data_IF_480451204495
#
_entry.id   IF_480451204495
#
_cell.length_a   1.000
_cell.length_b   1.000
_cell.length_c   1.000
_cell.angle_alpha   90.00
_cell.angle_beta   90.00
_cell.angle_gamma   90.00
#
_symmetry.space_group_name_H-M   'P 1'
#
loop_
_entity.id
_entity.type
_entity.pdbx_description
1 polymer ?
#
# COMPACT_ATOMS: atom_id res chain seq x y z
N UNK A 1 41.83 10.33 -3.04
CA UNK A 1 41.67 9.66 -3.29
C UNK A 1 41.98 10.27 -4.92
N UNK A 2 41.85 9.56 -6.15
CA UNK A 2 41.96 10.60 -7.91
C UNK A 2 40.69 9.65 -7.86
N UNK A 3 39.78 11.04 -8.06
CA UNK A 3 38.26 10.76 -9.04
C UNK A 3 38.27 9.42 -9.85
N UNK A 4 37.77 8.42 -10.07
CA UNK A 4 38.07 7.81 -11.20
C UNK A 4 36.79 7.85 -11.74
N UNK A 5 36.65 8.81 -12.74
CA UNK A 5 35.26 9.31 -13.32
C UNK A 5 34.98 7.83 -13.84
N UNK A 6 33.70 7.74 -13.36
CA UNK A 6 33.11 6.67 -14.27
C UNK A 6 32.60 6.96 -16.19
N UNK A 7 33.00 6.20 -16.58
CA UNK A 7 32.51 6.22 -18.12
C UNK A 7 31.49 6.54 -18.64
N UNK A 8 31.15 7.67 -19.12
CA UNK A 8 29.78 7.91 -19.89
C UNK A 8 29.05 6.40 -20.81
N UNK A 9 30.03 6.21 -21.47
CA UNK A 9 29.75 4.79 -22.35
C UNK A 9 30.77 3.99 -22.00
N UNK A 10 30.06 2.83 -21.87
CA UNK A 10 31.11 1.57 -21.83
C UNK A 10 30.92 0.36 -22.87
N UNK A 11 31.80 -0.31 -23.44
CA UNK A 11 31.50 -1.47 -24.03
C UNK A 11 31.18 -2.26 -23.13
N UNK A 12 30.57 -3.88 -23.63
CA UNK A 12 29.99 -5.07 -22.76
C UNK A 12 30.61 -5.52 -21.45
N UNK A 13 31.87 -5.77 -21.64
CA UNK A 13 33.27 -5.87 -20.88
C UNK A 13 33.14 -5.02 -19.37
N UNK A 14 33.53 -3.79 -20.02
CA UNK A 14 33.57 -2.56 -18.70
C UNK A 14 32.05 -2.57 -18.57
N UNK A 15 31.14 -2.78 -18.82
CA UNK A 15 29.92 -2.40 -18.12
C UNK A 15 29.54 -3.94 -17.41
N UNK A 16 29.84 -5.04 -18.01
CA UNK A 16 29.77 -6.34 -17.04
C UNK A 16 30.56 -6.12 -15.28
N UNK A 17 31.84 -5.33 -15.63
CA UNK A 17 32.77 -4.87 -14.22
C UNK A 17 32.27 -4.54 -13.46
N UNK A 18 31.33 -2.97 -13.92
CA UNK A 18 31.06 -2.05 -13.22
C UNK A 18 29.96 -2.38 -12.61
N UNK A 19 29.14 -3.31 -13.45
CA UNK A 19 27.36 -3.43 -12.87
C UNK A 19 28.39 -4.69 -11.60
N UNK A 20 29.19 -5.65 -11.98
CA UNK A 20 29.68 -6.79 -11.05
C UNK A 20 30.33 -6.13 -9.88
N UNK A 21 31.24 -5.51 -9.94
CA UNK A 21 31.45 -4.15 -8.46
C UNK A 21 30.14 -3.75 -7.59
N UNK A 22 28.88 -3.69 -8.02
CA UNK A 22 28.29 -2.79 -7.13
C UNK A 22 27.49 -3.13 -6.28
N UNK A 23 27.09 -4.65 -6.53
CA UNK A 23 26.85 -5.66 -5.39
C UNK A 23 27.00 -7.41 -5.33
N UNK A 24 27.49 -8.02 -4.27
CA UNK A 24 27.06 -9.16 -4.54
C UNK A 24 25.57 -10.40 -4.92
N UNK A 25 24.34 -9.51 -5.06
CA UNK A 25 23.27 -9.79 -5.19
C UNK A 25 22.37 -8.44 -5.98
N UNK A 26 21.48 -9.04 -7.02
CA UNK A 26 20.74 -8.28 -7.82
C UNK A 26 19.62 -8.86 -7.71
N UNK A 27 18.47 -8.23 -8.09
CA UNK A 27 16.99 -7.79 -8.02
C UNK A 27 17.00 -8.04 -9.91
N UNK A 28 16.39 -8.65 -10.68
CA UNK A 28 16.07 -8.50 -12.13
C UNK A 28 14.83 -8.19 -12.06
N UNK A 29 13.99 -7.34 -12.29
CA UNK A 29 13.18 -6.32 -12.68
C UNK A 29 12.45 -5.93 -14.28
N UNK A 30 11.27 -6.85 -14.25
CA UNK A 30 10.70 -6.99 -15.42
C UNK A 30 9.96 -5.36 -16.20
N UNK A 31 10.51 -4.92 -16.83
CA UNK A 31 9.76 -3.89 -17.01
C UNK A 31 8.49 -3.68 -18.30
N UNK A 32 7.66 -2.60 -18.05
CA UNK A 32 6.10 -3.40 -19.00
C UNK A 32 6.91 -2.75 -20.84
N UNK A 33 6.00 -3.89 -21.51
CA UNK A 33 6.55 -4.16 -23.01
C UNK A 33 6.92 -2.70 -23.74
N UNK A 34 6.76 -1.71 -23.39
CA UNK A 34 7.00 0.01 -24.01
C UNK A 34 8.31 0.24 -23.57
N UNK A 35 8.85 -0.51 -22.64
CA UNK A 35 10.11 0.14 -21.87
C UNK A 35 11.27 -0.74 -22.49
N UNK A 36 12.44 0.07 -23.00
CA UNK A 36 13.78 -0.28 -23.12
C UNK A 36 14.69 -0.16 -21.78
N UNK A 37 15.38 -0.95 -21.60
CA UNK A 37 15.78 -2.79 -21.90
C UNK A 37 14.60 -3.37 -21.51
N UNK A 38 13.88 -4.43 -21.83
CA UNK A 38 13.04 -5.51 -21.27
C UNK A 38 13.22 -5.41 -19.48
N UNK A 39 14.17 -5.39 -18.80
CA UNK A 39 14.08 -5.62 -17.60
C UNK A 39 15.50 -5.02 -16.92
N UNK A 40 15.27 -4.47 -15.78
CA UNK A 40 16.28 -3.74 -14.98
C UNK A 40 16.77 -4.50 -14.00
N UNK A 41 18.38 -4.76 -13.89
CA UNK A 41 19.40 -4.93 -12.56
C UNK A 41 19.55 -4.26 -11.66
N UNK A 42 18.89 -4.30 -10.26
CA UNK A 42 19.03 -3.51 -9.30
C UNK A 42 19.93 -4.25 -8.54
N UNK A 43 21.54 -3.43 -8.10
CA UNK A 43 22.22 -3.81 -6.95
C UNK A 43 21.17 -3.73 -5.33
N UNK A 44 21.72 -4.81 -4.71
CA UNK A 44 20.70 -5.05 -3.78
C UNK A 44 21.69 -4.74 -2.73
N UNK A 45 21.08 -3.88 -1.57
CA UNK A 45 22.30 -3.61 -0.44
C UNK A 45 22.73 -5.27 0.06
N UNK A 46 23.97 -5.40 1.09
CA UNK A 46 24.02 -6.66 1.42
C UNK A 46 23.25 -7.37 2.56
N UNK A 47 22.31 -6.50 3.09
CA UNK A 47 21.52 -6.09 4.26
C UNK A 47 22.57 -6.42 5.89
N UNK A 48 21.92 -5.59 6.25
CA UNK A 48 22.42 -5.91 7.87
C UNK A 48 20.97 -6.92 8.44
N UNK A 49 21.61 -7.79 9.69
CA UNK A 49 20.67 -8.51 10.61
C UNK A 49 20.37 -7.15 12.05
N UNK A 50 21.15 -6.28 12.17
CA UNK A 50 21.12 -5.51 13.45
C UNK A 50 21.74 -4.48 13.00
N UNK A 51 20.83 -3.21 13.46
CA UNK A 51 21.47 -1.51 13.53
C UNK A 51 22.53 -1.22 14.42
N UNK A 52 24.02 -1.96 14.71
CA UNK A 52 25.15 -1.70 15.39
C UNK A 52 24.81 0.08 15.79
N UNK A 53 24.60 0.63 15.03
CA UNK A 53 24.73 2.31 15.17
C UNK A 53 23.38 3.23 15.06
N UNK A 54 22.53 2.59 15.96
CA UNK A 54 20.88 2.26 16.20
C UNK A 54 20.52 2.83 15.51
N UNK A 55 19.18 2.92 15.61
CA UNK A 55 18.20 3.42 14.22
C UNK A 55 18.05 5.20 14.13
N UNK A 56 18.23 5.38 12.91
CA UNK A 56 18.36 7.05 12.49
C UNK A 56 16.87 7.40 11.99
N UNK A 57 16.10 6.12 10.99
CA UNK A 57 15.13 6.70 10.51
C UNK A 57 14.34 4.71 10.37
N UNK A 58 13.00 4.96 10.08
CA UNK A 58 11.86 3.80 9.89
C UNK A 58 11.17 4.55 8.59
N UNK A 59 11.13 3.57 7.21
CA UNK A 59 10.54 3.66 6.51
C UNK A 59 9.55 2.07 6.52
N UNK A 60 8.36 2.37 6.11
CA UNK A 60 7.35 1.93 6.10
C UNK A 60 6.22 2.26 5.05
N UNK A 61 5.72 0.59 4.61
CA UNK A 61 4.74 0.42 3.79
C UNK A 61 3.50 0.84 4.25
N UNK A 62 2.49 1.56 3.60
CA UNK A 62 0.92 1.98 4.45
C UNK A 62 0.10 0.43 4.59
N UNK A 63 -0.27 -0.37 3.05
CA UNK A 63 -0.92 -1.36 3.03
C UNK A 63 0.08 -2.79 3.36
N UNK A 64 -0.72 -3.88 4.18
CA UNK A 64 -0.03 -4.69 5.27
C UNK A 64 0.91 -4.26 6.20
N UNK A 65 1.30 -3.12 6.40
CA UNK A 65 2.11 -2.62 7.47
C UNK A 65 1.45 -1.81 8.40
N UNK A 66 1.43 -0.38 7.84
CA UNK A 66 0.44 0.49 8.86
C UNK A 66 -0.97 0.08 8.75
N UNK A 67 -1.75 -0.33 7.94
CA UNK A 67 -3.17 -0.73 7.94
C UNK A 67 -3.35 -1.59 7.07
N UNK A 68 -4.71 -2.40 7.32
CA UNK A 68 -5.13 -2.91 6.43
C UNK A 68 -6.12 -2.15 5.40
N UNK A 69 -6.12 -2.32 4.19
CA UNK A 69 -6.77 -1.84 2.66
C UNK A 69 -7.26 -2.96 2.22
N UNK A 70 -6.56 -4.04 2.23
CA UNK A 70 -7.17 -5.78 1.44
C UNK A 70 -8.46 -5.69 1.31
N UNK A 71 -9.28 -5.57 2.78
CA UNK A 71 -10.54 -5.96 2.23
C UNK A 71 -11.46 -4.93 1.22
N UNK A 72 -10.97 -3.53 0.97
CA UNK A 72 -11.51 -2.53 0.40
C UNK A 72 -11.27 -2.99 -1.08
N UNK A 73 -9.50 -3.16 -1.16
CA UNK A 73 -9.27 -3.74 -2.69
C UNK A 73 -9.77 -5.22 -3.31
N UNK A 74 -9.77 -6.33 -2.13
CA UNK A 74 -10.70 -7.25 -2.76
C UNK A 74 -12.04 -7.25 -3.21
N UNK A 75 -12.68 -6.16 -2.52
CA UNK A 75 -14.31 -6.10 -2.54
C UNK A 75 -14.64 -5.17 -4.14
N UNK A 76 -13.52 -4.28 -4.42
CA UNK A 76 -13.70 -3.89 -5.23
C UNK A 76 -13.16 -4.43 -6.86
N UNK A 77 -12.25 -5.26 -6.76
CA UNK A 77 -11.83 -6.63 -7.87
C UNK A 77 -12.75 -7.60 -7.78
N UNK A 78 -13.51 -8.08 -6.66
CA UNK A 78 -14.92 -8.84 -7.30
C UNK A 78 -15.88 -8.13 -7.65
N UNK A 79 -16.15 -6.58 -7.60
CA UNK A 79 -17.15 -5.83 -8.15
C UNK A 79 -17.17 -6.08 -9.31
N UNK A 80 -15.60 -5.32 -9.90
CA UNK A 80 -15.08 -5.63 -11.07
C UNK A 80 -15.64 -6.15 -11.85
N UNK A 81 -14.64 -7.64 -11.64
CA UNK A 81 -14.97 -9.25 -11.70
C UNK A 81 -16.54 -9.29 -12.25
N UNK A 82 -17.41 -9.26 -11.29
CA UNK A 82 -18.63 -9.84 -11.32
C UNK A 82 -19.35 -8.82 -12.63
N UNK A 83 -19.09 -7.51 -12.22
CA UNK A 83 -19.63 -6.56 -13.32
C UNK A 83 -19.19 -6.53 -14.36
N UNK A 84 -18.34 -6.86 -14.77
CA UNK A 84 -17.79 -7.05 -16.15
C UNK A 84 -18.31 -8.78 -16.88
N UNK A 85 -18.69 -9.76 -16.07
CA UNK A 85 -19.17 -10.99 -15.89
C UNK A 85 -20.66 -10.82 -16.79
N UNK A 86 -21.65 -9.73 -16.03
CA UNK A 86 -22.91 -9.64 -16.18
C UNK A 86 -23.58 -10.04 -14.99
N UNK A 87 -22.69 -10.27 -14.23
CA UNK A 87 -23.14 -10.58 -12.40
C UNK A 87 -23.71 -9.83 -11.74
N UNK A 88 -23.89 -8.84 -12.06
CA UNK A 88 -23.58 -8.05 -11.36
C UNK A 88 -24.87 -7.58 -9.69
N UNK A 89 -26.01 -8.56 -10.09
CA UNK A 89 -27.22 -8.61 -9.77
C UNK A 89 -26.97 -10.22 -9.24
N UNK A 90 -26.56 -10.85 -9.61
CA UNK A 90 -26.93 -12.64 -9.38
C UNK A 90 -26.32 -12.59 -8.00
N UNK A 91 -27.39 -13.24 -7.22
CA UNK A 91 -26.72 -13.21 -5.66
C UNK A 91 -26.18 -14.88 -5.81
N UNK A 92 -25.91 -15.45 -6.67
CA UNK A 92 -25.35 -16.91 -7.15
C UNK A 92 -23.92 -16.62 -6.87
N UNK A 93 -23.52 -15.81 -7.34
CA UNK A 93 -21.90 -15.33 -7.14
C UNK A 93 -21.12 -15.71 -6.36
N UNK A 94 -20.09 -16.55 -6.15
CA UNK A 94 -19.67 -17.30 -5.23
C UNK A 94 -18.26 -16.30 -4.46
N UNK A 95 -17.90 -15.00 -5.22
CA UNK A 95 -16.71 -14.25 -5.12
C UNK A 95 -15.79 -14.80 -5.65
N UNK A 96 -14.61 -14.21 -5.78
CA UNK A 96 -13.30 -14.69 -6.08
C UNK A 96 -12.91 -15.99 -5.04
N UNK A 97 -12.16 -16.42 -5.82
CA UNK A 97 -11.92 -17.92 -5.19
C UNK A 97 -10.28 -17.37 -4.84
N UNK A 98 -10.26 -17.65 -2.75
CA UNK A 98 -9.43 -17.91 -2.19
C UNK A 98 -8.02 -18.16 -2.29
N UNK A 99 -8.11 -19.47 -2.79
CA UNK A 99 -6.90 -20.40 -2.19
C UNK A 99 -6.47 -20.20 -3.91
N UNK A 100 -7.11 -19.82 -5.05
CA UNK A 100 -6.41 -19.63 -6.30
C UNK A 100 -6.48 -17.88 -6.44
N UNK A 101 -7.35 -16.95 -6.39
CA UNK A 101 -7.03 -15.91 -6.62
C UNK A 101 -6.25 -14.71 -5.44
N UNK A 102 -6.54 -14.94 -4.40
CA UNK A 102 -5.29 -13.90 -3.58
C UNK A 102 -4.17 -14.01 -3.35
N UNK A 103 -3.61 -14.87 -3.64
CA UNK A 103 -2.00 -14.70 -3.97
C UNK A 103 -1.09 -13.97 -4.78
N UNK A 104 -2.42 -13.52 -6.25
CA UNK A 104 -2.43 -12.77 -7.19
C UNK A 104 -2.89 -11.70 -7.11
N UNK A 105 -3.89 -11.30 -6.41
CA UNK A 105 -4.41 -9.95 -6.61
C UNK A 105 -4.08 -9.39 -4.95
N UNK A 106 -3.50 -9.48 -4.22
CA UNK A 106 -2.97 -8.72 -2.98
C UNK A 106 -0.83 -8.21 -3.24
N UNK A 107 -0.67 -6.95 -2.90
CA UNK A 107 0.55 -7.41 -2.77
C UNK A 107 1.67 -7.33 -3.87
N UNK A 108 1.14 -6.67 -5.02
CA UNK A 108 1.23 -6.43 -6.12
C UNK A 108 0.66 -4.94 -6.78
N UNK A 109 0.82 -4.79 -8.04
CA UNK A 109 0.00 -3.69 -8.87
C UNK A 109 -1.22 -3.82 -9.12
N UNK A 110 -2.36 -2.42 -8.99
CA UNK A 110 -2.96 -3.06 -9.16
C UNK A 110 -3.70 -2.82 -10.58
N UNK A 111 -2.92 -2.45 -11.49
CA UNK A 111 -2.28 -3.35 -12.98
C UNK A 111 -2.26 -4.92 -13.30
N UNK A 112 -1.28 -5.61 -12.18
CA UNK A 112 -1.26 -7.15 -11.93
C UNK A 112 -2.20 -7.53 -11.67
N UNK A 113 -2.93 -7.03 -10.65
CA UNK A 113 -4.26 -7.96 -9.85
C UNK A 113 -5.68 -8.01 -11.34
N UNK A 114 -5.65 -6.63 -11.81
CA UNK A 114 -6.54 -7.04 -12.89
C UNK A 114 -6.38 -7.54 -14.25
N UNK A 115 -4.80 -7.56 -14.56
CA UNK A 115 -4.48 -8.48 -15.31
C UNK A 115 -4.24 -9.84 -15.63
N UNK A 116 -4.40 -10.32 -14.15
CA UNK A 116 -4.94 -11.42 -13.64
C UNK A 116 -6.26 -12.24 -13.43
N UNK A 117 -6.97 -11.20 -13.13
CA UNK A 117 -8.48 -11.99 -13.12
C UNK A 117 -8.94 -11.39 -14.49
N UNK A 118 -8.36 -10.55 -15.48
CA UNK A 118 -8.59 -10.60 -16.67
C UNK A 118 -8.29 -11.92 -17.55
N UNK A 119 -7.13 -12.24 -17.12
CA UNK A 119 -6.80 -13.80 -17.96
C UNK A 119 -7.52 -14.80 -17.06
N UNK A 120 -7.99 -14.47 -16.21
CA UNK A 120 -8.38 -16.13 -15.19
C UNK A 120 -10.08 -16.40 -16.03
N UNK A 121 -10.66 -14.99 -15.73
CA UNK A 121 -12.34 -14.60 -16.12
C UNK A 121 -12.78 -14.15 -17.08
N UNK A 122 -11.45 -13.66 -18.16
CA UNK A 122 -12.26 -13.36 -19.17
C UNK A 122 -13.35 -13.75 -20.35
N UNK A 123 -12.97 -15.27 -20.33
CA UNK A 123 -14.13 -15.83 -21.05
C UNK A 123 -15.05 -15.53 -20.94
N UNK A 124 -15.04 -15.48 -19.52
CA UNK A 124 -16.39 -15.43 -19.07
C UNK A 124 -17.40 -13.58 -19.07
N UNK A 125 -16.63 -13.01 -19.69
CA UNK A 125 -16.93 -11.25 -19.46
C UNK A 125 -17.92 -11.28 -20.68
N UNK A 126 -19.10 -10.45 -20.15
CA UNK A 126 -19.79 -10.30 -21.46
C UNK A 126 -19.69 -8.88 -22.14
N UNK A 127 -19.58 -8.38 -23.16
CA UNK A 127 -19.44 -7.56 -23.77
C UNK A 127 -20.61 -6.14 -23.43
N UNK A 128 -21.14 -5.97 -23.25
CA UNK A 128 -22.35 -5.26 -23.13
C UNK A 128 -22.50 -4.98 -21.64
N UNK A 129 -22.15 -6.14 -20.44
CA UNK A 129 -22.05 -5.27 -19.23
C UNK A 129 -20.62 -4.91 -19.10
N UNK A 130 -19.31 -5.13 -19.69
CA UNK A 130 -18.06 -4.69 -19.68
C UNK A 130 -18.57 -3.50 -19.62
N UNK A 131 -18.97 -2.69 -21.15
CA UNK A 131 -18.94 -1.39 -22.01
C UNK A 131 -19.80 -0.66 -21.09
N UNK A 132 -21.29 -1.62 -20.30
CA UNK A 132 -21.77 -0.49 -19.67
C UNK A 132 -21.38 -0.04 -18.38
N UNK A 133 -20.49 -1.33 -17.33
CA UNK A 133 -19.95 -0.55 -16.33
C UNK A 133 -18.63 0.34 -16.48
N UNK A 134 -18.10 0.21 -17.71
CA UNK A 134 -16.62 0.86 -18.23
C UNK A 134 -17.13 2.06 -17.97
N UNK A 135 -18.34 2.75 -18.97
CA UNK A 135 -19.03 4.10 -19.16
C UNK A 135 -19.22 4.52 -17.78
N UNK A 136 -19.89 3.62 -17.36
CA UNK A 136 -20.45 4.23 -15.41
C UNK A 136 -18.96 4.59 -15.03
N UNK A 137 -18.19 3.74 -14.69
CA UNK A 137 -17.00 4.18 -13.81
C UNK A 137 -16.19 5.37 -14.68
N UNK A 138 -15.93 5.45 -16.29
CA UNK A 138 -15.88 6.64 -16.56
C UNK A 138 -16.57 7.93 -16.30
N UNK A 139 -17.72 7.80 -16.34
CA UNK A 139 -18.51 8.95 -15.90
C UNK A 139 -18.57 9.31 -14.69
N UNK A 140 -18.48 8.73 -13.49
CA UNK A 140 -17.77 8.69 -12.13
C UNK A 140 -16.90 9.42 -12.03
N UNK A 141 -15.74 8.46 -12.51
CA UNK A 141 -14.58 9.37 -12.37
C UNK A 141 -14.30 10.82 -12.67
N UNK A 142 -14.89 10.96 -14.15
CA UNK A 142 -14.91 12.13 -14.40
C UNK A 142 -15.53 13.14 -14.29
N UNK A 143 -17.08 13.16 -13.24
CA UNK A 143 -17.27 13.74 -12.59
C UNK A 143 -17.22 13.98 -11.30
N UNK A 144 -16.87 12.99 -10.50
CA UNK A 144 -16.80 13.15 -9.34
C UNK A 144 -15.39 12.43 -8.45
N UNK A 145 -14.84 11.72 -9.53
CA UNK A 145 -13.08 11.48 -8.98
C UNK A 145 -12.22 12.57 -8.59
N UNK A 146 -11.58 12.38 -7.48
CA UNK A 146 -10.38 13.83 -6.92
C UNK A 146 -9.14 13.54 -7.90
N UNK A 147 -8.38 12.63 -8.56
CA UNK A 147 -7.26 12.59 -9.15
C UNK A 147 -7.19 12.90 -10.64
N UNK A 148 -6.63 13.69 -11.14
CA UNK A 148 -6.44 14.35 -12.15
C UNK A 148 -5.34 13.31 -13.10
N UNK A 149 -4.50 12.53 -12.66
CA UNK A 149 -3.91 11.57 -13.43
C UNK A 149 -4.88 10.44 -13.79
N UNK A 150 -5.79 9.97 -12.72
CA UNK A 150 -6.44 9.02 -13.29
C UNK A 150 -7.48 9.32 -13.94
N UNK A 151 -8.11 10.51 -14.05
CA UNK A 151 -8.74 11.33 -14.85
C UNK A 151 -8.67 11.74 -16.34
N UNK A 152 -7.32 11.60 -16.09
CA UNK A 152 -6.57 11.74 -18.07
C UNK A 152 -6.40 10.31 -18.42
N UNK A 153 -5.98 9.30 -17.18
CA UNK A 153 -6.04 7.95 -17.88
C UNK A 153 -7.47 7.17 -18.51
N UNK A 154 -8.63 7.93 -17.79
CA UNK A 154 -9.87 7.04 -18.25
C UNK A 154 -10.19 8.24 -19.43
N UNK A 155 -9.93 9.29 -19.83
CA UNK A 155 -9.82 10.00 -21.30
C UNK A 155 -8.96 9.35 -22.35
N UNK A 156 -8.16 8.57 -22.16
CA UNK A 156 -7.12 8.09 -22.76
C UNK A 156 -7.88 6.55 -23.02
N UNK A 157 -8.39 6.01 -22.10
CA UNK A 157 -8.91 4.01 -22.14
C UNK A 157 -10.20 4.95 -22.99
N UNK A 158 -10.96 6.10 -23.07
CA UNK A 158 -12.57 6.03 -23.81
C UNK A 158 -11.86 6.19 -25.03
N UNK A 159 -11.06 7.07 -25.46
CA UNK A 159 -10.39 6.89 -26.90
C UNK A 159 -9.96 5.89 -27.09
N UNK A 160 -9.22 4.86 -26.95
CA UNK A 160 -8.23 3.42 -27.34
C UNK A 160 -9.56 2.67 -27.35
N UNK A 161 -11.01 2.29 -26.69
CA UNK A 161 -12.12 2.10 -26.97
C UNK A 161 -12.69 2.48 -27.58
N UNK A 162 -12.88 3.12 -28.61
CA UNK A 162 -13.28 3.97 -29.32
C UNK A 162 -14.61 4.62 -29.07
N UNK A 163 -14.92 5.26 -27.73
CA UNK A 163 -15.79 6.23 -27.00
C UNK A 163 -15.22 7.47 -26.96
N UNK A 164 -14.26 7.99 -27.15
CA UNK A 164 -13.76 9.34 -27.11
C UNK A 164 -14.74 10.10 -27.72
N UNK A 165 -16.01 9.76 -28.27
CA UNK A 165 -17.14 10.84 -28.69
C UNK A 165 -18.21 11.07 -27.44
N UNK A 166 -17.66 10.32 -26.65
CA UNK A 166 -18.61 10.49 -25.02
C UNK A 166 -18.25 11.77 -24.40
N UNK A 167 -17.21 11.81 -24.85
CA UNK A 167 -16.83 13.25 -24.10
C UNK A 167 -17.42 14.58 -24.51
N UNK A 168 -17.68 14.47 -25.64
CA UNK A 168 -18.77 15.69 -26.44
C UNK A 168 -20.44 15.48 -26.44
N UNK A 169 -20.77 14.06 -25.58
CA UNK A 169 -21.99 13.72 -25.50
C UNK A 169 -22.68 14.01 -24.49
N UNK A 170 -23.78 15.09 -24.59
CA UNK A 170 -24.58 16.29 -23.26
C UNK A 170 -24.90 15.33 -22.31
N UNK A 171 -25.33 13.81 -23.09
CA UNK A 171 -25.86 12.55 -21.95
C UNK A 171 -25.25 12.47 -20.61
N UNK A 172 -23.72 12.38 -21.65
CA UNK A 172 -22.44 11.18 -20.66
C UNK A 172 -22.29 12.44 -19.96
N UNK A 173 -22.05 14.30 -20.38
CA UNK A 173 -21.92 15.16 -18.78
C UNK A 173 -22.98 15.58 -18.12
N UNK A 174 -24.28 14.67 -18.36
CA UNK A 174 -25.23 15.03 -17.30
C UNK A 174 -24.98 13.29 -16.29
N UNK A 175 -24.74 12.34 -16.99
CA UNK A 175 -23.96 11.61 -15.85
C UNK A 175 -22.96 11.66 -15.12
N UNK A 176 -22.03 12.13 -15.57
CA UNK A 176 -20.54 12.70 -14.91
C UNK A 176 -21.20 14.08 -13.69
N UNK A 177 -22.30 14.90 -14.23
CA UNK A 177 -22.89 15.22 -13.05
C UNK A 177 -23.68 14.69 -11.97
N UNK A 178 -24.17 14.06 -12.28
CA UNK A 178 -25.18 12.87 -11.26
C UNK A 178 -25.06 12.57 -10.12
N UNK A 179 -25.29 12.83 -8.87
CA UNK A 179 -24.91 12.31 -7.48
C UNK A 179 -25.09 11.14 -7.41
N UNK A 180 -25.95 10.07 -7.96
CA UNK A 180 -25.93 9.03 -8.25
C UNK A 180 -26.13 8.36 -9.55
N UNK A 181 -25.14 7.18 -9.85
CA UNK A 181 -25.59 6.67 -11.20
C UNK A 181 -26.59 5.45 -11.09
N UNK A 182 -27.01 5.02 -9.92
CA UNK A 182 -28.34 3.76 -9.84
C UNK A 182 -29.63 4.80 -9.79
N UNK A 183 -29.62 6.01 -9.55
CA UNK A 183 -30.80 6.88 -9.78
C UNK A 183 -31.77 6.02 -10.75
N UNK A 184 -32.93 5.66 -11.19
CA UNK A 184 -33.85 5.37 -12.41
C UNK A 184 -33.62 5.58 -13.12
N UNK A 185 -33.62 7.37 -13.59
CA UNK A 185 -33.17 8.51 -14.38
C UNK A 185 -31.85 7.75 -15.13
N UNK A 186 -31.01 8.03 -14.79
CA UNK A 186 -29.47 8.10 -14.63
C UNK A 186 -29.10 6.59 -15.03
N UNK A 187 -29.28 5.56 -14.11
CA UNK A 187 -29.43 4.45 -14.98
C UNK A 187 -30.39 4.06 -16.63
N UNK A 188 -31.29 4.85 -16.60
CA UNK A 188 -32.13 4.02 -17.99
C UNK A 188 -31.47 5.16 -19.32
N UNK A 189 -30.40 6.44 -18.40
CA UNK A 189 -30.03 7.12 -19.47
C UNK A 189 -28.29 6.17 -20.00
N UNK A 190 -28.24 5.93 -18.81
CA UNK A 190 -26.61 5.07 -19.15
C UNK A 190 -26.93 3.83 -20.07
N UNK A 191 -28.24 2.98 -19.16
CA UNK A 191 -28.43 1.87 -20.76
C UNK A 191 -28.50 2.19 -21.95
N UNK A 192 -28.88 3.14 -22.14
CA UNK A 192 -29.23 3.47 -23.65
C UNK A 192 -28.13 4.01 -24.43
N UNK A 193 -27.04 5.28 -23.55
CA UNK A 193 -26.00 4.94 -24.06
C UNK A 193 -25.02 4.10 -24.26
N UNK A 194 -24.95 3.07 -23.36
CA UNK A 194 -23.98 1.72 -23.58
C UNK A 194 -24.85 0.95 -24.20
N UNK A 195 -26.16 0.81 -25.09
CA UNK A 195 -26.53 0.46 -26.20
C UNK A 195 -26.52 0.68 -27.51
N UNK A 196 -26.18 2.51 -27.14
CA UNK A 196 -25.85 2.85 -28.83
C UNK A 196 -24.33 3.16 -28.82
N UNK A 197 -23.66 2.93 -28.24
CA UNK A 197 -22.13 2.80 -28.25
C UNK A 197 -21.65 1.80 -28.69
N UNK A 198 -22.86 0.39 -28.58
CA UNK A 198 -22.03 -0.68 -28.71
C UNK A 198 -21.42 -1.33 -30.20
N UNK A 199 -21.63 -0.27 -31.12
CA UNK A 199 -20.84 -0.92 -32.47
C UNK A 199 -19.44 0.58 -32.13
N UNK A 200 -19.40 0.74 -31.86
CA UNK A 200 -18.00 1.90 -31.58
C UNK A 200 -17.33 1.34 -30.75
N UNK A 201 -17.34 0.50 -29.52
CA UNK A 201 -17.02 0.30 -28.49
C UNK A 201 -15.77 -1.32 -28.65
N UNK A 202 -14.66 -1.22 -28.94
CA UNK A 202 -13.96 -1.93 -29.44
C UNK A 202 -13.09 -2.19 -27.73
N UNK A 203 -12.97 -3.38 -27.33
CA UNK A 203 -12.27 -4.04 -26.17
C UNK A 203 -11.76 -4.95 -26.16
N UNK A 204 -11.21 -5.65 -27.06
CA UNK A 204 -10.49 -7.13 -27.46
C UNK A 204 -9.19 -6.77 -26.77
N UNK A 205 -9.14 -8.03 -26.60
CA UNK A 205 -7.85 -8.66 -26.19
C UNK A 205 -7.57 -8.49 -24.45
N UNK A 206 -6.70 -8.98 -23.77
CA UNK A 206 -6.00 -9.09 -22.66
C UNK A 206 -6.09 -7.31 -22.00
N UNK A 207 -5.20 -7.21 -23.20
CA UNK A 207 -4.50 -5.24 -22.67
C UNK A 207 -5.68 -4.43 -22.47
N UNK A 208 -6.45 -4.38 -23.85
CA UNK A 208 -8.04 -3.34 -23.74
C UNK A 208 -9.26 -3.65 -22.79
N UNK A 209 -8.94 -5.34 -22.26
CA UNK A 209 -10.16 -5.87 -20.81
C UNK A 209 -9.51 -5.10 -19.96
N UNK A 210 -7.96 -5.15 -19.71
CA UNK A 210 -7.19 -5.23 -18.53
C UNK A 210 -7.66 -3.28 -17.68
N UNK A 211 -7.24 -2.21 -19.06
CA UNK A 211 -7.57 -0.39 -19.14
C UNK A 211 -8.89 -0.18 -18.39
N UNK A 212 -9.95 -1.00 -19.20
CA UNK A 212 -11.62 -0.81 -19.60
C UNK A 212 -11.97 -1.73 -17.93
N UNK A 213 -11.50 -2.21 -16.88
CA UNK A 213 -11.66 -3.28 -15.76
C UNK A 213 -11.08 -2.64 -14.68
N UNK A 214 -10.05 -1.63 -14.89
CA UNK A 214 -8.97 -0.79 -13.99
C UNK A 214 -9.90 0.12 -13.66
N UNK A 215 -10.39 1.10 -14.93
CA UNK A 215 -11.74 1.94 -14.25
C UNK A 215 -12.80 1.59 -13.61
N UNK A 216 -12.92 0.55 -13.88
CA UNK A 216 -14.71 -0.05 -13.07
C UNK A 216 -14.24 -0.76 -11.71
N UNK A 217 -12.65 -0.90 -11.63
CA UNK A 217 -12.34 -0.93 -10.32
C UNK A 217 -12.26 -0.08 -9.18
N UNK A 218 -11.48 1.37 -9.87
CA UNK A 218 -11.32 2.23 -8.96
C UNK A 218 -12.37 3.33 -9.25
N UNK A 219 -13.78 3.02 -10.04
CA UNK A 219 -14.70 3.04 -9.32
C UNK A 219 -15.47 3.08 -8.30
N UNK A 220 -15.12 1.92 -8.10
CA UNK A 220 -15.59 0.89 -7.07
C UNK A 220 -14.51 0.96 -5.55
N UNK A 221 -13.46 1.51 -5.83
CA UNK A 221 -12.64 1.57 -5.24
C UNK A 221 -12.73 2.87 -4.13
N UNK A 222 -12.46 4.23 -4.94
CA UNK A 222 -12.54 5.20 -4.64
C UNK A 222 -14.02 5.50 -4.15
N UNK A 223 -14.88 4.97 -4.53
CA UNK A 223 -16.30 5.01 -4.13
C UNK A 223 -16.50 4.75 -2.22
N UNK A 224 -15.62 3.73 -1.71
CA UNK A 224 -15.42 3.18 -0.67
C UNK A 224 -14.76 3.90 0.18
N UNK A 225 -13.28 4.16 -0.56
CA UNK A 225 -12.87 5.18 0.28
C UNK A 225 -13.54 6.43 0.78
N UNK A 226 -13.78 6.89 -0.18
CA UNK A 226 -14.78 8.24 0.14
C UNK A 226 -15.75 8.21 1.19
N UNK A 227 -16.25 6.79 1.23
CA UNK A 227 -17.46 7.10 2.44
C UNK A 227 -16.39 6.47 3.86
N UNK A 228 -15.38 5.75 3.57
CA UNK A 228 -14.36 5.36 5.03
C UNK A 228 -13.66 6.92 5.38
N UNK A 229 -13.42 8.01 4.37
CA UNK A 229 -13.11 9.12 4.39
C UNK A 229 -14.49 10.26 5.17
N UNK A 230 -15.22 9.98 5.12
CA UNK A 230 -16.46 10.46 5.35
C UNK A 230 -17.38 9.94 6.85
N UNK A 231 -16.06 9.22 7.35
CA UNK A 231 -16.80 8.62 8.59
C UNK A 231 -18.08 7.37 8.22
N UNK A 232 -18.42 7.25 7.20
CA UNK A 232 -19.10 6.14 6.78
C UNK A 232 -18.70 4.53 6.93
N UNK A 233 -17.44 4.37 7.41
CA UNK A 233 -16.19 3.25 7.18
C UNK A 233 -17.55 2.46 8.35
N UNK A 234 -17.63 2.25 9.06
CA UNK A 234 -18.47 1.02 9.74
C UNK A 234 -19.94 0.57 9.16
N UNK A 235 -20.43 1.62 8.84
CA UNK A 235 -21.51 1.20 7.54
C UNK A 235 -21.33 0.26 6.45
N UNK A 236 -19.86 0.81 5.98
CA UNK A 236 -19.61 -0.23 4.30
C UNK A 236 -18.80 -0.84 5.08
N UNK A 237 -18.36 -0.98 6.35
CA UNK A 237 -17.96 -2.64 6.74
C UNK A 237 -18.56 -3.77 7.09
N UNK A 238 -19.77 -3.36 7.50
CA UNK A 238 -21.37 -3.95 7.55
C UNK A 238 -21.85 -4.57 6.14
N UNK A 239 -21.95 -3.77 5.14
CA UNK A 239 -22.15 -4.34 3.92
C UNK A 239 -21.63 -4.84 3.39
N UNK A 240 -20.31 -4.98 3.26
CA UNK A 240 -19.02 -5.25 2.59
C UNK A 240 -18.79 -6.85 3.46
N UNK A 241 -18.51 -7.13 4.88
CA UNK A 241 -17.97 -7.82 5.05
C UNK A 241 -18.80 -8.65 5.95
N UNK A 242 -20.35 -8.43 5.97
CA UNK A 242 -21.49 -8.98 6.98
C UNK A 242 -21.48 -8.55 7.99
N UNK A 243 -22.04 -8.71 8.92
CA UNK A 243 -22.45 -8.73 10.45
C UNK A 243 -21.44 -9.39 11.23
N UNK A 244 -20.42 -8.55 12.15
CA UNK A 244 -19.83 -8.71 12.85
C UNK A 244 -17.79 -8.33 12.64
N UNK A 245 -18.03 -8.01 11.52
CA UNK A 245 -17.17 -7.54 11.45
C UNK A 245 -17.02 -6.03 11.14
N UNK A 246 -15.67 -5.06 11.66
CA UNK A 246 -15.69 -3.66 12.79
C UNK A 246 -15.53 -2.70 11.62
N UNK A 247 -14.20 -3.06 10.49
CA UNK A 247 -13.56 -2.14 9.91
C UNK A 247 -13.04 -3.09 8.56
N UNK A 248 -12.83 -1.72 7.26
CA UNK A 248 -13.03 -1.89 5.92
C UNK A 248 -11.08 -1.57 6.10
N UNK A 249 -11.12 -0.17 6.87
CA UNK A 249 -9.60 0.20 6.73
C UNK A 249 -8.93 0.13 8.62
N UNK A 250 -8.17 0.31 9.16
CA UNK A 250 -7.62 -0.05 10.30
C UNK A 250 -6.32 -0.15 10.30
N UNK A 251 -5.47 0.24 11.70
CA UNK A 251 -4.42 -0.10 12.03
C UNK A 251 -4.05 -1.37 12.29
N UNK A 252 -2.53 -1.47 11.51
CA UNK A 252 -1.96 -3.25 11.51
C UNK A 252 -1.69 -3.15 12.87
N UNK A 253 -1.85 -4.49 13.66
CA UNK A 253 -1.33 -4.77 15.18
C UNK A 253 -0.31 -3.92 15.42
N UNK A 254 -0.34 -2.72 16.76
CA UNK A 254 1.08 -2.33 17.48
C UNK A 254 1.29 -1.40 16.42
N UNK A 255 0.65 -0.61 15.43
CA UNK A 255 1.31 0.23 15.04
C UNK A 255 1.24 1.33 15.79
N UNK A 256 0.05 2.00 16.41
CA UNK A 256 0.29 3.13 17.15
C UNK A 256 1.27 3.17 18.28
N UNK A 257 1.85 1.73 18.75
CA UNK A 257 2.29 1.82 19.90
C UNK A 257 4.03 1.82 19.24
N UNK A 258 4.20 1.71 18.28
CA UNK A 258 5.38 2.00 17.55
C UNK A 258 5.68 3.07 16.72
N UNK A 259 4.76 4.13 16.40
CA UNK A 259 4.90 5.26 15.70
C UNK A 259 4.98 5.91 17.22
N UNK A 260 4.50 5.49 18.40
CA UNK A 260 4.59 6.65 19.75
C UNK A 260 6.04 6.32 19.83
N UNK A 261 6.07 5.02 20.25
CA UNK A 261 7.47 4.74 20.57
C UNK A 261 8.17 5.38 19.92
N UNK A 262 9.18 5.23 18.16
CA UNK A 262 9.65 6.00 17.34
C UNK A 262 10.01 7.44 17.58
N UNK A 263 8.74 7.96 18.08
CA UNK A 263 8.63 9.36 17.75
C UNK A 263 8.89 9.95 19.35
N UNK A 264 9.52 9.38 20.15
CA UNK A 264 9.89 9.17 21.59
C UNK A 264 8.82 10.04 22.72
N UNK A 265 7.90 9.21 21.98
CA UNK A 265 6.54 9.73 23.12
C UNK A 265 6.23 9.25 24.23
N UNK A 266 6.65 7.99 24.40
CA UNK A 266 6.33 7.24 25.23
C UNK A 266 7.07 7.19 26.68
N UNK A 267 8.68 7.73 26.63
CA UNK A 267 9.51 7.55 27.40
C UNK A 267 9.24 5.85 28.29
N UNK A 268 9.60 6.11 29.62
CA UNK A 268 9.14 4.90 30.35
C UNK A 268 8.11 4.38 30.46
N UNK A 269 7.20 4.86 30.26
CA UNK A 269 5.56 4.45 29.93
C UNK A 269 5.60 3.72 28.57
N UNK A 270 6.33 2.84 27.78
CA UNK A 270 6.41 2.16 26.95
C UNK A 270 6.50 1.11 27.50
N UNK A 271 6.65 0.78 28.36
CA UNK A 271 6.76 -0.47 29.11
C UNK A 271 5.84 -1.14 29.83
N UNK A 272 4.35 -0.46 29.75
CA UNK A 272 2.65 -0.40 30.17
C UNK A 272 2.48 -1.28 29.04
N UNK A 273 2.69 -1.44 27.61
CA UNK A 273 2.29 -1.64 26.71
C UNK A 273 2.57 -3.55 26.42
N UNK A 274 3.24 -3.86 27.10
CA UNK A 274 4.16 -5.25 26.65
C UNK A 274 3.08 -6.13 26.99
N UNK A 275 2.15 -6.08 28.27
CA UNK A 275 0.61 -7.23 27.76
C UNK A 275 -0.22 -6.79 26.55
N UNK A 276 -0.35 -5.99 26.06
CA UNK A 276 -0.85 -5.59 24.94
C UNK A 276 -0.63 -5.99 23.82
N UNK A 277 1.07 -5.99 23.57
CA UNK A 277 1.72 -6.45 22.60
C UNK A 277 1.80 -7.93 22.47
N UNK A 278 2.20 -8.39 23.63
CA UNK A 278 2.04 -10.03 23.97
C UNK A 278 0.52 -10.73 23.06
N UNK A 279 -0.33 -10.32 23.30
CA UNK A 279 -1.74 -10.83 23.06
C UNK A 279 -1.93 -11.16 21.82
N UNK A 280 -1.05 -9.78 21.22
CA UNK A 280 -1.00 -9.62 19.74
C UNK A 280 -0.18 -11.02 19.14
N UNK A 281 0.91 -11.23 19.79
CA UNK A 281 1.88 -12.03 19.08
C UNK A 281 1.29 -13.62 19.31
N UNK A 282 0.69 -14.03 20.70
CA UNK A 282 -0.36 -14.97 20.99
C UNK A 282 -1.33 -15.61 19.53
N UNK A 283 -2.03 -14.02 19.42
CA UNK A 283 -3.46 -13.79 18.12
C UNK A 283 -2.60 -14.39 17.22
N UNK A 284 -1.24 -14.01 16.74
CA UNK A 284 -1.03 -14.62 15.62
C UNK A 284 -0.48 -16.17 15.25
N UNK A 285 -0.41 -16.29 16.45
CA UNK A 285 -0.11 -17.94 16.60
C UNK A 285 1.30 -18.13 17.27
N UNK A 286 1.63 -17.23 17.77
CA UNK A 286 3.60 -17.35 18.10
C UNK A 286 3.21 -17.48 19.95
N UNK A 287 4.46 -17.65 20.54
CA UNK A 287 4.84 -17.89 21.74
C UNK A 287 5.48 -16.36 21.97
N UNK A 288 4.65 -15.38 22.80
CA UNK A 288 5.46 -14.02 23.14
C UNK A 288 6.38 -14.36 24.12
N UNK A 289 7.59 -13.34 24.42
CA UNK A 289 8.32 -13.48 25.43
C UNK A 289 7.32 -13.00 27.16
N UNK A 290 8.17 -13.18 27.93
CA UNK A 290 7.53 -13.19 29.02
C UNK A 290 7.31 -12.06 29.27
N UNK A 291 5.98 -11.65 30.09
CA UNK A 291 5.64 -10.18 29.84
C UNK A 291 6.53 -9.37 30.80
N UNK A 292 7.27 -9.83 31.97
CA UNK A 292 7.94 -8.66 32.67
C UNK A 292 9.91 -8.17 31.67
N UNK A 293 10.05 -9.37 30.88
CA UNK A 293 11.15 -8.90 29.63
C UNK A 293 10.81 -8.27 28.48
N UNK A 294 9.32 -7.84 28.23
CA UNK A 294 8.72 -7.38 27.25
C UNK A 294 8.64 -6.08 27.88
N UNK A 295 8.25 -5.45 29.46
CA UNK A 295 8.06 -4.57 29.94
C UNK A 295 9.20 -3.65 30.13
N UNK A 296 10.52 -4.45 30.20
CA UNK A 296 11.67 -3.97 30.52
C UNK A 296 12.05 -3.49 28.91
N UNK A 297 12.12 -4.52 28.56
CA UNK A 297 12.91 -4.10 26.69
C UNK A 297 11.94 -2.73 26.40
N UNK A 298 10.78 -2.89 26.56
CA UNK A 298 10.12 -1.62 25.72
C UNK A 298 10.40 -0.15 26.69
N UNK A 299 10.38 -0.35 28.20
CA UNK A 299 11.23 1.14 28.90
C UNK A 299 11.99 1.19 28.26
N UNK A 300 13.23 0.23 28.34
CA UNK A 300 14.35 0.59 27.75
C UNK A 300 14.91 1.09 26.49
N UNK A 301 14.02 1.47 25.16
CA UNK A 301 13.50 1.44 23.84
C UNK A 301 13.05 3.22 24.18
N UNK A 302 11.98 2.74 25.00
CA UNK A 302 11.15 4.05 25.27
C UNK A 302 12.20 5.15 26.03
N UNK A 303 13.06 4.87 26.79
CA UNK A 303 14.17 6.10 27.06
C UNK A 303 15.27 6.54 25.98
N UNK A 304 14.94 5.28 25.22
CA UNK A 304 16.08 5.86 24.14
C UNK A 304 15.38 6.48 22.83
N UNK A 305 14.09 6.22 22.30
CA UNK A 305 13.67 7.10 21.80
C UNK A 305 13.20 8.54 22.27
N UNK A 306 13.13 8.58 23.47
CA UNK A 306 12.76 9.73 24.26
C UNK A 306 14.06 10.76 23.64
N UNK A 307 14.89 9.98 24.18
CA UNK A 307 16.06 10.79 24.09
C UNK A 307 17.01 11.18 22.31
N UNK A 308 16.59 10.35 21.71
CA UNK A 308 16.82 10.43 20.33
C UNK A 308 15.41 9.63 19.51
N UNK A 309 14.51 10.48 19.10
CA UNK A 309 13.61 10.25 18.22
C UNK A 309 14.25 9.40 16.54
N UNK A 310 13.34 8.49 16.40
CA UNK A 310 13.99 7.87 14.36
C UNK A 310 12.83 9.23 13.83
N UNK A 311 12.87 9.07 12.92
CA UNK A 311 12.55 10.00 11.87
C UNK A 311 11.70 8.77 10.74
N UNK A 312 10.33 9.51 10.23
CA UNK A 312 9.29 8.26 10.23
C UNK A 312 9.18 8.75 8.51
N UNK A 313 8.99 7.90 7.78
CA UNK A 313 8.63 8.11 6.22
C UNK A 313 7.65 6.89 5.64
N UNK A 314 6.06 7.21 5.23
CA UNK A 314 5.42 6.46 5.41
C UNK A 314 5.89 6.50 3.66
N UNK A 315 5.89 5.19 3.06
CA UNK A 315 5.77 4.58 1.22
C UNK A 315 5.38 3.80 0.82
N UNK A 316 4.04 4.26 -0.18
CA UNK A 316 3.21 3.70 -0.67
C UNK A 316 3.05 3.75 -2.57
N UNK A 317 2.41 2.45 -2.94
CA UNK A 317 2.26 2.83 -4.14
C UNK A 317 0.96 3.40 -4.51
N UNK A 318 0.06 4.07 -3.56
CA UNK A 318 -1.40 4.12 -3.68
C UNK A 318 -0.69 5.53 -4.03
N UNK A 319 -1.84 6.48 -4.57
CA UNK A 319 -1.34 7.95 -5.26
C UNK A 319 -1.93 8.83 -3.76
N UNK A 320 -1.31 10.27 -3.87
CA UNK A 320 -2.01 10.72 -2.76
C UNK A 320 -2.95 10.72 -2.26
N UNK A 321 -4.23 11.08 -3.02
CA UNK A 321 -5.55 10.78 -2.70
C UNK A 321 -5.81 9.91 -1.85
N UNK A 322 -5.70 8.89 -2.34
CA UNK A 322 -5.74 7.51 -1.41
C UNK A 322 -5.42 6.96 -0.59
N UNK A 323 -4.08 7.49 -0.30
CA UNK A 323 -3.05 7.74 1.19
C UNK A 323 -4.00 8.86 1.97
N UNK A 324 -4.57 9.44 2.07
CA UNK A 324 -4.76 10.77 2.81
C UNK A 324 -5.45 9.83 3.71
N UNK A 325 -7.38 9.82 2.63
CA UNK A 325 -8.31 9.05 3.35
C UNK A 325 -7.51 8.11 4.12
N UNK A 326 -7.02 7.26 3.80
CA UNK A 326 -6.80 5.88 4.56
C UNK A 326 -5.64 6.61 5.84
N UNK A 327 -5.36 7.16 5.88
CA UNK A 327 -4.08 7.72 6.83
C UNK A 327 -4.97 8.81 8.06
N UNK A 328 -5.81 9.32 7.48
CA UNK A 328 -6.78 10.30 8.10
C UNK A 328 -7.46 9.14 9.40
N UNK A 329 -8.23 7.94 8.50
CA UNK A 329 -9.04 6.43 9.12
C UNK A 329 -8.15 6.40 9.96
N UNK A 330 -7.08 5.63 9.97
CA UNK A 330 -5.95 4.84 10.90
C UNK A 330 -5.52 5.99 11.56
N UNK A 331 -5.60 7.37 11.75
CA UNK A 331 -5.29 8.37 13.02
C UNK A 331 -6.52 8.19 13.83
N UNK A 332 -8.05 8.81 13.05
CA UNK A 332 -9.04 8.84 14.07
C UNK A 332 -9.20 7.60 14.56
N UNK A 333 -9.02 6.32 14.17
CA UNK A 333 -9.17 4.93 14.83
C UNK A 333 -8.31 5.26 16.19
N UNK A 334 -6.90 5.07 15.88
CA UNK A 334 -5.50 5.25 16.77
C UNK A 334 -6.10 6.11 18.04
N UNK A 335 -6.84 7.84 17.43
CA UNK A 335 -7.43 8.66 18.30
C UNK A 335 -8.42 7.83 19.10
N UNK A 336 -9.19 6.94 18.85
CA UNK A 336 -10.25 6.40 19.74
C UNK A 336 -9.62 5.54 20.60
N UNK A 337 -8.43 5.12 20.37
CA UNK A 337 -8.06 3.96 20.88
C UNK A 337 -7.35 4.48 22.18
N UNK A 338 -6.59 5.63 22.01
CA UNK A 338 -5.89 6.28 23.19
C UNK A 338 -6.71 6.34 24.42
N UNK A 339 -7.29 6.78 24.57
CA UNK A 339 -7.93 7.12 25.62
C UNK A 339 -7.94 5.63 26.92
N UNK A 340 -7.88 4.32 26.34
CA UNK A 340 -7.68 2.92 26.53
C UNK A 340 -6.56 2.94 26.96
N UNK A 341 -5.52 3.46 26.63
CA UNK A 341 -4.03 3.18 26.58
C UNK A 341 -3.73 3.31 27.89
N UNK A 342 -2.59 2.31 28.46
CA UNK A 342 -2.47 1.66 29.71
C UNK A 342 -1.49 3.19 30.22
N UNK A 343 -1.63 4.31 29.80
CA UNK A 343 -1.05 5.28 30.43
C UNK A 343 -1.13 6.28 31.49
N UNK A 344 -0.63 7.40 31.75
CA UNK A 344 -1.66 8.77 32.47
C UNK A 344 -2.07 9.38 31.55
N UNK A 345 -3.19 9.85 32.20
CA UNK A 345 -3.97 11.02 31.73
C UNK A 345 -3.17 12.48 30.78
N UNK A 346 -2.65 12.75 31.46
CA UNK A 346 -1.64 13.71 30.42
C UNK A 346 -0.96 13.21 29.34
N UNK A 347 -0.48 12.04 29.59
CA UNK A 347 0.36 11.67 28.27
C UNK A 347 -1.01 11.05 27.49
N UNK A 348 -1.72 10.64 27.48
CA UNK A 348 -2.89 10.37 26.48
C UNK A 348 -3.51 11.65 26.14
N UNK A 349 -3.29 12.76 26.49
CA UNK A 349 -3.84 14.16 26.14
C UNK A 349 -2.52 14.80 25.18
N UNK A 350 -1.55 14.49 25.48
CA UNK A 350 -0.12 14.49 24.58
C UNK A 350 -0.11 13.65 23.22
N UNK A 351 -0.65 12.35 23.64
CA UNK A 351 -0.79 11.32 22.14
C UNK A 351 -1.89 11.82 21.61
N UNK A 352 -2.93 12.45 21.97
CA UNK A 352 -3.75 12.73 21.22
C UNK A 352 -3.75 14.36 20.29
N UNK A 353 -2.91 14.96 21.36
CA UNK A 353 -2.15 15.92 20.22
C UNK A 353 -1.37 15.45 18.89
N UNK A 354 -0.69 14.40 19.49
CA UNK A 354 0.34 13.89 18.24
C UNK A 354 -0.17 13.82 17.48
N UNK A 355 -1.07 12.37 17.16
CA UNK A 355 -2.15 11.51 15.87
C UNK A 355 -3.49 12.71 16.12
N UNK A 356 -2.90 14.06 15.85
CA UNK A 356 -3.89 15.17 15.23
C UNK A 356 -4.21 14.96 13.84
N UNK A 357 -3.01 15.01 12.94
CA UNK A 357 -2.71 14.58 11.11
C UNK A 357 -1.81 13.80 11.06
N UNK A 358 -2.08 12.91 10.52
CA UNK A 358 -0.85 11.82 9.63
C UNK A 358 0.17 12.79 8.95
N UNK A 359 0.13 13.69 8.18
CA UNK A 359 0.76 14.60 7.25
C UNK A 359 1.72 15.36 8.48
N UNK A 360 1.41 15.43 9.58
CA UNK A 360 2.36 16.69 10.60
C UNK A 360 3.04 15.38 11.26
N UNK A 361 2.93 13.74 11.31
CA UNK A 361 3.60 12.75 12.33
C UNK A 361 4.60 12.75 11.52
N UNK A 362 4.39 12.17 10.43
CA UNK A 362 5.24 11.79 9.21
C UNK A 362 6.09 12.93 9.21
N UNK A 363 7.32 12.86 8.96
CA UNK A 363 8.89 13.45 8.70
C UNK A 363 8.44 13.47 6.83
N UNK A 364 7.91 12.19 6.36
CA UNK A 364 7.79 12.17 5.00
C UNK A 364 6.21 11.85 4.58
N UNK A 365 5.23 11.50 3.94
CA UNK A 365 4.68 10.79 3.00
C UNK A 365 5.18 10.67 1.57
N UNK A 366 5.52 9.75 1.32
CA UNK A 366 5.63 9.13 0.06
C UNK A 366 4.62 8.29 -0.75
N UNK A 367 4.12 8.71 -1.93
CA UNK A 367 3.31 8.25 -2.91
C UNK A 367 3.62 7.98 -4.28
N UNK A 368 2.80 6.96 -5.19
CA UNK A 368 2.48 7.22 -6.31
C UNK A 368 2.61 8.34 -6.79
N UNK A 369 2.06 9.67 -6.47
CA UNK A 369 2.05 10.70 -7.57
C UNK A 369 3.44 11.62 -7.48
N UNK A 370 3.82 10.84 -6.46
CA UNK A 370 5.57 11.18 -6.02
C UNK A 370 6.59 10.92 -7.33
N UNK A 371 6.14 9.65 -8.14
CA UNK A 371 6.94 9.17 -8.83
C UNK A 371 5.90 9.08 -10.20
N UNK A 372 6.40 7.69 -11.02
CA UNK A 372 5.19 7.30 -12.14
C UNK A 372 5.28 5.74 -11.66
N UNK A 373 3.91 5.11 -12.70
CA UNK A 373 3.65 3.92 -12.84
C UNK A 373 4.89 2.84 -13.18
N UNK A 374 5.43 3.21 -13.63
CA UNK A 374 6.30 2.43 -14.19
C UNK A 374 7.65 2.51 -13.47
N UNK A 375 7.64 3.46 -12.57
CA UNK A 375 8.85 3.15 -11.35
C UNK A 375 8.12 3.39 -9.84
N UNK A 376 7.31 2.65 -9.84
CA UNK A 376 6.33 2.06 -8.33
C UNK A 376 7.54 0.60 -8.43
N UNK A 377 7.30 0.07 -6.73
CA UNK A 377 7.48 -1.00 -6.51
C UNK A 377 7.61 -1.98 -7.44
N UNK A 378 8.73 -2.73 -7.31
CA UNK A 378 9.59 -3.54 -7.04
C UNK A 378 11.15 -2.10 -7.13
N UNK A 379 10.72 -1.03 -8.37
CA UNK A 379 11.80 -0.19 -8.14
C UNK A 379 12.16 0.88 -6.70
N UNK A 380 13.14 0.77 -6.67
CA UNK A 380 13.69 1.77 -5.42
C UNK A 380 13.50 3.24 -5.11
N UNK A 381 12.65 3.66 -6.26
CA UNK A 381 11.84 5.50 -6.49
C UNK A 381 11.28 5.61 -5.14
N UNK A 382 10.74 4.98 -4.64
CA UNK A 382 9.56 5.74 -3.66
C UNK A 382 10.62 6.01 -2.52
N UNK A 383 11.57 4.26 -2.04
CA UNK A 383 12.33 4.89 -0.68
C UNK A 383 13.04 5.85 -0.92
N UNK A 384 13.84 5.96 -2.02
CA UNK A 384 14.95 6.81 -2.52
C UNK A 384 14.63 7.91 -1.63
N UNK A 385 13.43 8.49 -3.12
CA UNK A 385 12.97 9.69 -2.52
C UNK A 385 12.74 9.50 -1.06
N UNK A 386 11.78 9.38 -0.31
CA UNK A 386 11.97 9.09 1.18
C UNK A 386 13.20 9.40 2.05
N UNK A 387 14.32 8.48 1.97
CA UNK A 387 15.53 8.50 2.34
C UNK A 387 15.90 10.31 1.96
N UNK A 388 15.99 10.67 0.62
CA UNK A 388 16.11 12.13 0.06
C UNK A 388 14.93 12.84 1.06
N UNK A 389 13.95 13.10 1.48
CA UNK A 389 13.16 13.71 2.12
C UNK A 389 13.48 14.30 3.24
N UNK A 390 13.76 12.72 4.23
CA UNK A 390 14.34 12.67 5.57
C UNK A 390 15.53 13.07 5.85
N UNK A 391 16.37 13.71 4.61
CA UNK A 391 18.01 13.96 4.52
C UNK A 391 18.71 12.62 5.42
N UNK A 392 18.66 11.43 4.96
CA UNK A 392 19.35 10.58 5.00
C UNK A 392 20.60 10.76 4.02
N UNK A 393 21.64 10.25 4.31
CA UNK A 393 23.05 9.96 3.15
C UNK A 393 23.21 8.79 3.32
N UNK A 394 24.27 8.53 2.47
CA UNK A 394 24.47 6.63 2.14
C UNK A 394 24.84 6.10 3.60
N UNK A 395 25.96 7.20 4.03
CA UNK A 395 26.26 6.87 5.19
C UNK A 395 26.03 6.54 6.29
N UNK A 396 24.59 6.74 6.47
CA UNK A 396 23.82 6.19 7.28
C UNK A 396 22.39 5.25 7.31
N UNK A 397 22.31 4.50 6.02
CA UNK A 397 21.54 3.80 5.29
C UNK A 397 21.54 2.20 6.25
N UNK A 398 23.12 1.81 6.92
CA UNK A 398 23.02 1.04 7.49
C UNK A 398 22.52 0.92 8.96
N UNK A 399 21.65 2.39 9.18
CA UNK A 399 20.97 2.73 10.55
C UNK A 399 19.54 2.89 10.00
N UNK A 400 18.77 2.73 9.05
CA UNK A 400 17.43 2.74 8.32
C UNK A 400 16.95 1.10 8.99
N UNK A 401 15.77 1.08 8.88
CA UNK A 401 15.08 0.24 8.62
C UNK A 401 13.60 0.71 7.68
N UNK A 402 13.81 -0.50 6.62
CA UNK A 402 12.29 -0.47 6.06
C UNK A 402 11.74 -2.08 5.90
N UNK A 403 10.11 -1.17 6.47
CA UNK A 403 9.35 -2.22 6.87
C UNK A 403 8.20 -2.62 5.38
N UNK A 404 7.92 -3.68 5.40
CA UNK A 404 7.07 -3.84 4.21
C UNK A 404 6.26 -5.45 4.11
N UNK A 405 5.45 -5.40 3.39
CA UNK A 405 4.41 -6.79 3.76
C UNK A 405 4.72 -7.63 2.65
N UNK A 406 5.16 -6.88 1.64
CA UNK A 406 5.58 -7.27 -0.06
C UNK A 406 6.38 -7.67 -0.30
N UNK A 407 7.11 -8.91 -1.28
CA UNK A 407 8.39 -9.16 -1.97
C UNK A 407 8.59 -8.04 -3.33
N UNK A 408 7.54 -7.62 -3.45
CA UNK A 408 8.28 -6.37 -4.01
C UNK A 408 8.68 -5.18 -3.77
N UNK A 409 8.45 -4.95 -2.39
CA UNK A 409 8.54 -3.61 -1.67
C UNK A 409 9.80 -4.08 -0.55
N UNK A 410 9.61 -5.33 -0.09
CA UNK A 410 11.15 -5.71 0.43
C UNK A 410 12.35 -5.37 -0.30
N UNK A 411 12.22 -6.20 -2.17
CA UNK A 411 13.30 -5.93 -3.38
C UNK A 411 13.82 -3.93 -3.15
N UNK A 412 12.68 -3.55 -3.57
CA UNK A 412 12.30 -2.03 -3.48
C UNK A 412 13.25 -1.43 -2.11
N UNK A 413 13.41 -1.60 -0.83
CA UNK A 413 14.19 -1.33 0.31
C UNK A 413 15.16 -1.55 -0.30
N UNK A 414 15.80 -2.80 -0.37
CA UNK A 414 17.40 -3.30 -0.21
C UNK A 414 17.93 -2.48 -1.76
N UNK A 415 16.96 -2.42 -2.81
CA UNK A 415 17.48 -1.49 -3.97
C UNK A 415 17.71 0.06 -3.59
N UNK A 416 17.32 0.52 -2.61
CA UNK A 416 17.33 1.59 -2.11
C UNK A 416 18.68 1.93 -1.34
N UNK A 417 19.49 0.55 -1.16
CA UNK A 417 20.49 0.79 -0.10
C UNK A 417 20.25 0.29 1.02
N UNK A 418 19.31 0.85 1.59
CA UNK A 418 18.65 0.27 3.15
C UNK A 418 18.97 -0.96 3.75
N UNK A 419 19.55 -0.33 4.80
CA UNK A 419 20.30 -1.85 5.26
C UNK A 419 19.94 -2.71 6.33
N UNK A 420 18.51 -2.20 6.88
CA UNK A 420 17.30 -3.47 7.28
C UNK A 420 16.55 -3.73 6.66
N UNK A 421 16.06 -4.20 5.82
CA UNK A 421 14.56 -4.86 5.25
C UNK A 421 14.21 -5.67 5.90
N UNK A 422 13.11 -5.43 6.74
CA UNK A 422 11.85 -6.36 7.70
C UNK A 422 10.42 -6.30 6.65
N UNK A 423 10.59 -8.01 6.11
CA UNK A 423 9.31 -8.16 5.78
C UNK A 423 8.03 -8.73 7.05
N UNK A 424 7.07 -8.17 6.77
CA UNK A 424 5.84 -8.62 8.17
C UNK A 424 4.52 -9.23 7.28
N UNK A 425 4.51 -10.03 6.89
CA UNK A 425 3.94 -10.98 6.40
C UNK A 425 2.69 -10.87 7.23
N UNK A 426 1.31 -10.99 6.49
CA UNK A 426 0.33 -11.17 7.66
C UNK A 426 -0.84 -12.09 6.91
N UNK A 427 -1.71 -12.80 6.70
CA UNK A 427 -2.75 -13.73 6.33
C UNK A 427 -2.80 -13.84 4.98
N UNK A 428 -2.36 -12.67 4.32
CA UNK A 428 -2.52 -12.65 2.81
C UNK A 428 -1.37 -12.63 1.85
N UNK A 429 -0.34 -12.12 2.28
CA UNK A 429 0.96 -12.05 1.80
C UNK A 429 2.01 -13.35 2.80
N UNK A 430 1.49 -14.35 3.38
CA UNK A 430 2.10 -14.89 3.82
C UNK A 430 2.79 -16.25 2.28
N UNK A 431 2.30 -16.01 1.76
CA UNK A 431 2.46 -17.06 0.25
C UNK A 431 4.00 -16.35 0.04
N UNK A 432 4.00 -14.87 -0.23
CA UNK A 432 5.48 -14.66 -1.27
C UNK A 432 6.88 -14.43 -0.86
N UNK A 433 7.54 -14.58 -1.69
CA UNK A 433 8.72 -14.78 -1.46
C UNK A 433 9.86 -13.81 -0.71
N UNK A 434 10.31 -13.81 0.33
CA UNK A 434 10.66 -12.79 1.31
C UNK A 434 11.82 -12.69 1.79
N UNK A 435 12.79 -13.26 -0.02
CA UNK A 435 14.32 -13.54 -0.03
C UNK A 435 15.15 -12.40 0.14
N UNK A 436 14.29 -11.31 -0.77
CA UNK A 436 15.09 -9.95 -0.61
C UNK A 436 15.31 -9.27 0.83
N UNK A 437 14.08 -9.82 1.60
CA UNK A 437 14.20 -9.22 3.10
C UNK A 437 15.20 -9.88 3.81
N UNK A 438 15.83 -8.85 4.52
CA UNK A 438 17.04 -9.46 5.94
C UNK A 438 16.37 -9.80 7.13
N UNK A 439 15.17 -9.67 7.42
CA UNK A 439 14.50 -10.18 8.65
C UNK A 439 12.72 -10.54 7.64
N UNK A 440 12.44 -11.71 8.79
CA UNK A 440 10.30 -12.04 8.26
C UNK A 440 10.38 -12.05 9.87
N UNK A 441 9.63 -11.41 9.92
CA UNK A 441 8.40 -11.55 10.98
C UNK A 441 6.67 -11.25 10.85
N UNK A 442 6.74 -12.70 11.26
CA UNK A 442 5.10 -13.04 10.62
C UNK A 442 3.98 -12.26 12.04
N UNK A 443 5.39 -12.06 13.04
CA UNK A 443 4.27 -12.02 14.59
C UNK A 443 3.94 -9.80 13.94
N UNK A 444 4.28 -10.34 12.79
CA UNK A 444 4.62 -8.18 12.71
C UNK A 444 5.11 -6.91 13.75
N UNK A 445 4.88 -5.71 13.43
CA UNK A 445 5.61 -5.03 14.53
C UNK A 445 6.05 -5.25 15.95
N UNK A 446 4.69 -6.31 16.81
CA UNK A 446 4.75 -6.65 17.78
C UNK A 446 5.89 -7.69 18.20
N UNK A 447 5.75 -8.20 16.65
CA UNK A 447 7.43 -9.08 17.02
C UNK A 447 8.61 -8.13 17.32
N UNK A 448 8.55 -7.53 16.20
CA UNK A 448 9.38 -6.64 15.84
C UNK A 448 9.90 -5.88 17.15
N UNK A 449 9.22 -4.86 17.89
CA UNK A 449 9.02 -4.52 19.33
C UNK A 449 9.91 -5.19 20.18
N UNK A 450 9.18 -6.90 20.34
CA UNK A 450 9.28 -7.56 21.70
C UNK A 450 10.09 -8.38 21.34
N UNK A 451 10.05 -9.11 20.65
CA UNK A 451 11.72 -10.37 20.29
C UNK A 451 12.49 -9.80 19.42
N UNK A 452 12.62 -8.74 18.45
CA UNK A 452 14.03 -8.25 17.99
C UNK A 452 14.37 -7.14 18.48
N UNK A 453 14.12 -6.36 19.43
CA UNK A 453 14.09 -5.20 20.35
C UNK A 453 14.59 -3.95 18.93
N UNK A 454 13.80 -3.93 17.70
CA UNK A 454 14.21 -3.06 16.86
C UNK A 454 14.96 -2.91 15.94
N UNK A 455 15.51 -4.26 16.24
CA UNK A 455 17.27 -5.22 15.75
C UNK A 455 18.16 -4.24 16.09
N UNK A 456 18.16 -3.11 17.25
CA UNK A 456 18.87 -2.56 18.21
C UNK A 456 19.85 -3.51 18.90
N UNK A 457 21.46 -3.02 19.09
CA UNK A 457 22.24 -4.11 19.77
C UNK A 457 21.65 -3.87 21.37
N UNK A 458 22.30 -5.04 22.14
CA UNK A 458 21.80 -5.23 23.36
C UNK A 458 22.16 -3.94 24.36
N UNK A 459 23.93 -3.79 23.61
CA UNK A 459 24.01 -2.35 24.47
C UNK A 459 23.33 -1.02 24.02
N UNK A 460 22.60 -0.88 23.22
CA UNK A 460 21.78 0.36 22.67
C UNK A 460 20.88 0.76 23.78
N UNK A 461 19.96 -0.16 24.77
CA UNK A 461 19.01 -0.25 25.82
C UNK A 461 19.88 0.36 26.86
N UNK A 462 20.97 0.52 26.80
CA UNK A 462 21.39 1.44 28.02
C UNK A 462 21.11 3.28 27.39
N UNK A 463 21.76 3.97 28.95
CA UNK A 463 21.06 5.22 28.42
C UNK A 463 21.89 6.14 27.35
#
# INVERSE_FOLDING_TARGET
MKETRLPRFADKTVAAELVSALAGEYAVVENPPYIHPPYELYPLSRGVSRLERGLAAAVMDMDGTTTTTEPVCIHALDTMTRRASGRADDPSWPGLDHARDYPHIIGNSTTKHVEYLVRAYGDGFQADALRRHYIAGAAWTLGHGKDELRRREVRSTLASTGLAGLLSDARFQALCGAESLEAPETAALLDTLAAETAGAFSCAGVPARTRACIDIYYHRYHEVLEAVGRGEGDAAAREILGAGSSRLVGPMPGVGVFLALLRGLLGDHAGAFAGMLCAQIERAGMAPPSTAAAEALLAGLGRRFAAQPAKLALVTSSIAYEAHLVLGEIFRVLRSEIPAWPVPQGLRETLLGAFADPLVFYDAVITATDSSEIRLKPHRDLYSIALHELGVYPEDFDRVAGFEDSESGTIAIRAAGIGLSCALPFAMTRGHHFQAATQVCPGGLPQVMLEKGLFLNGEGTGP
#
